data_IF_989995332868
#
_entry.id   IF_989995332868
#
_cell.length_a   1.000
_cell.length_b   1.000
_cell.length_c   1.000
_cell.angle_alpha   90.00
_cell.angle_beta   90.00
_cell.angle_gamma   90.00
#
_symmetry.space_group_name_H-M   'P 1'
#
loop_
_entity.id
_entity.type
_entity.pdbx_description
1 polymer ?
#
# COMPACT_ATOMS: atom_id res chain seq x y z
N UNK A 1 -9.78 -3.31 -10.63
CA UNK A 1 -9.04 -3.78 -9.21
C UNK A 1 -7.14 -3.42 -9.90
N UNK A 2 -6.65 -2.67 -9.16
CA UNK A 2 -4.94 -2.29 -9.14
C UNK A 2 -4.70 -2.93 -7.86
N UNK A 3 -3.43 -3.35 -7.91
CA UNK A 3 -3.24 -4.13 -6.17
C UNK A 3 -1.34 -4.05 -6.60
N UNK A 4 -0.91 -3.53 -5.29
CA UNK A 4 0.31 -3.34 -5.68
C UNK A 4 0.56 -3.58 -4.41
N UNK A 5 2.22 -4.22 -4.15
CA UNK A 5 2.93 -4.01 -2.68
C UNK A 5 3.71 -2.62 -2.15
N UNK A 6 3.37 -2.23 -1.06
CA UNK A 6 3.89 -1.32 -0.43
C UNK A 6 5.32 -1.08 -0.68
N UNK A 7 6.06 -2.32 0.22
CA UNK A 7 7.03 -2.32 -0.15
C UNK A 7 7.32 -4.11 -0.04
N UNK A 8 8.75 -3.98 -1.01
CA UNK A 8 8.89 -5.59 -1.51
C UNK A 8 9.47 -6.42 0.01
N UNK A 9 8.62 -7.78 0.41
CA UNK A 9 9.05 -8.58 1.43
C UNK A 9 10.44 -9.42 1.68
N UNK A 10 11.34 -9.44 0.22
CA UNK A 10 12.21 -10.08 0.64
C UNK A 10 13.08 -9.00 0.32
N UNK A 11 13.30 -7.84 -0.36
CA UNK A 11 14.55 -6.76 -0.21
C UNK A 11 14.14 -5.49 0.36
N UNK A 12 12.56 -5.17 0.70
CA UNK A 12 12.53 -4.16 1.33
C UNK A 12 12.44 -3.12 0.32
N UNK A 13 12.19 -3.08 -0.80
CA UNK A 13 12.23 -2.00 -2.03
C UNK A 13 10.81 -1.26 -1.62
N UNK A 14 10.24 0.41 -1.22
CA UNK A 14 8.95 0.95 -1.30
C UNK A 14 8.75 1.51 -3.30
N UNK A 15 7.57 1.13 -2.90
CA UNK A 15 7.23 1.20 -4.45
C UNK A 15 6.49 2.83 -4.32
N UNK A 16 6.40 3.57 -5.66
CA UNK A 16 5.72 4.49 -5.76
C UNK A 16 4.41 4.47 -5.59
N UNK A 17 3.60 4.52 -4.77
CA UNK A 17 2.11 3.96 -4.47
C UNK A 17 1.46 5.27 -5.13
N UNK A 18 1.81 6.72 -4.61
CA UNK A 18 1.27 7.57 -4.93
C UNK A 18 0.70 7.71 -6.21
N UNK A 19 1.92 7.79 -7.06
CA UNK A 19 2.24 8.91 -7.67
C UNK A 19 1.33 7.14 -9.31
N UNK A 20 1.59 5.86 -8.52
CA UNK A 20 0.66 4.89 -9.48
C UNK A 20 -0.64 5.11 -8.72
N UNK A 21 -1.38 5.61 -7.86
CA UNK A 21 -2.57 5.98 -7.69
C UNK A 21 -3.22 6.79 -8.40
N UNK A 22 -2.34 7.80 -9.07
CA UNK A 22 -2.45 9.01 -9.51
C UNK A 22 -2.58 8.44 -11.06
N UNK A 23 -2.06 7.65 -11.53
CA UNK A 23 -2.06 7.17 -12.86
C UNK A 23 -3.24 6.33 -13.13
N UNK A 24 -3.21 5.49 -12.31
CA UNK A 24 -4.47 4.54 -12.15
C UNK A 24 -6.21 5.40 -12.51
N UNK A 25 -5.95 6.21 -11.66
CA UNK A 25 -7.10 7.01 -11.56
C UNK A 25 -7.35 7.73 -12.50
N UNK A 26 -6.03 8.72 -12.93
CA UNK A 26 -6.30 9.75 -14.06
C UNK A 26 -6.87 8.89 -15.70
N UNK A 27 -6.47 7.43 -15.84
CA UNK A 27 -7.18 6.61 -16.92
C UNK A 27 -8.52 5.98 -16.40
N UNK A 28 -8.94 5.35 -15.59
CA UNK A 28 -10.40 5.32 -14.80
C UNK A 28 -10.31 5.55 -13.77
N UNK A 29 -11.56 6.61 -12.93
CA UNK A 29 -11.12 6.98 -11.89
C UNK A 29 -11.93 5.73 -10.78
N UNK A 30 -12.94 5.06 -11.40
CA UNK A 30 -13.65 4.15 -10.94
C UNK A 30 -12.70 2.68 -10.16
N UNK A 31 -11.50 2.97 -10.79
CA UNK A 31 -10.56 1.45 -10.61
C UNK A 31 -10.61 1.51 -9.36
N UNK A 32 -10.54 0.39 -8.42
CA UNK A 32 -10.28 0.53 -7.04
C UNK A 32 -8.60 -0.06 -6.64
N UNK A 33 -8.62 0.84 -6.15
CA UNK A 33 -6.63 0.66 -5.93
C UNK A 33 -6.10 0.09 -4.49
N UNK A 34 -5.40 -1.02 -4.70
CA UNK A 34 -5.28 -1.77 -3.10
C UNK A 34 -3.98 -1.54 -3.06
N UNK A 35 -3.34 -1.47 -1.59
CA UNK A 35 -2.24 -1.40 -1.46
C UNK A 35 -1.84 -2.64 -0.43
N UNK A 36 -0.83 -3.40 -0.57
CA UNK A 36 -0.14 -4.24 0.78
C UNK A 36 0.23 -3.77 1.49
N UNK A 37 0.42 -3.14 2.86
CA UNK A 37 1.49 -2.43 3.39
C UNK A 37 1.64 -3.61 4.78
N UNK A 38 1.70 -4.53 4.42
CA UNK A 38 2.32 -5.47 5.65
C UNK A 38 3.39 -6.04 6.13
N UNK A 39 4.48 -5.49 5.09
CA UNK A 39 5.74 -5.21 5.69
C UNK A 39 5.97 -3.66 5.84
N UNK A 40 5.63 -3.01 5.26
CA UNK A 40 5.83 -1.53 5.73
C UNK A 40 5.25 -0.60 6.80
N UNK A 41 4.14 -1.13 7.31
CA UNK A 41 3.59 -0.40 8.23
C UNK A 41 3.82 -0.78 9.55
N UNK A 42 4.21 0.33 10.41
CA UNK A 42 5.13 -0.04 11.72
C UNK A 42 6.96 -0.03 11.49
N UNK A 43 7.00 0.21 10.22
CA UNK A 43 8.74 -0.25 9.49
C UNK A 43 9.12 1.62 9.05
N UNK A 44 8.22 1.78 8.14
CA UNK A 44 8.24 3.42 7.38
C UNK A 44 6.80 3.98 7.86
N UNK A 45 7.03 5.27 7.75
CA UNK A 45 5.47 6.41 8.04
C UNK A 45 4.71 5.89 6.57
N UNK A 46 3.56 5.41 6.86
CA UNK A 46 2.06 5.00 6.48
C UNK A 46 1.10 6.58 6.46
N UNK A 47 0.70 6.51 5.09
CA UNK A 47 -0.27 7.56 5.70
C UNK A 47 -1.43 7.25 4.79
N UNK A 48 -2.52 6.86 4.67
CA UNK A 48 -3.97 6.55 3.88
C UNK A 48 -4.18 7.30 2.96
N UNK A 49 -3.93 8.79 3.10
CA UNK A 49 -4.86 9.60 2.44
C UNK A 49 -3.78 10.63 1.49
N UNK A 50 -2.63 10.08 2.07
CA UNK A 50 -1.36 11.06 1.14
C UNK A 50 -1.41 9.79 0.30
N UNK A 51 -1.37 8.38 0.44
CA UNK A 51 -1.16 7.71 -0.95
C UNK A 51 -2.67 7.74 -1.70
N UNK A 52 -3.94 7.73 -1.27
CA UNK A 52 -4.45 7.89 -1.97
C UNK A 52 -5.84 6.78 -2.65
N UNK A 53 -4.98 5.47 -1.79
CA UNK A 53 -5.66 3.91 -2.13
C UNK A 53 -7.15 4.08 -1.27
N UNK A 54 -7.89 3.12 -1.97
CA UNK A 54 -8.81 2.50 -1.51
C UNK A 54 -9.20 1.65 -0.96
N UNK A 55 -8.38 0.55 -0.75
CA UNK A 55 -7.81 -0.48 0.19
C UNK A 55 -6.68 -0.19 0.90
N UNK A 56 -6.12 -0.96 1.92
CA UNK A 56 -4.92 -1.16 2.58
C UNK A 56 -4.85 -2.63 3.35
N UNK A 57 -3.92 -3.87 3.15
CA UNK A 57 -3.64 -4.79 3.87
C UNK A 57 -2.85 -4.67 4.90
N UNK A 58 -3.08 -4.52 6.27
CA UNK A 58 -2.17 -5.00 7.32
C UNK A 58 -2.05 -6.40 7.68
N UNK A 59 -1.16 -6.37 8.62
CA UNK A 59 -0.82 -7.51 9.40
C UNK A 59 -0.56 -7.22 10.80
N UNK A 60 -1.09 -7.38 12.17
CA UNK A 60 -0.76 -7.43 13.29
C UNK A 60 0.59 -8.22 13.61
N UNK A 61 0.24 -9.56 13.63
CA UNK A 61 1.85 -10.48 13.12
C UNK A 61 2.82 -9.72 13.28
N UNK A 62 3.07 -9.05 12.11
CA UNK A 62 4.37 -8.21 11.66
C UNK A 62 4.36 -6.89 11.93
N UNK A 63 3.82 -6.33 13.21
CA UNK A 63 3.74 -5.46 14.06
C UNK A 63 4.21 -5.45 15.70
N UNK A 64 4.11 -6.82 15.83
CA UNK A 64 4.19 -7.42 17.41
C UNK A 64 2.98 -7.17 18.32
N UNK A 65 1.79 -7.37 17.28
CA UNK A 65 0.07 -7.79 17.63
C UNK A 65 0.20 -8.99 17.39
N UNK A 66 -1.44 -9.51 18.55
CA UNK A 66 -1.68 -10.35 18.16
C UNK A 66 -1.64 -11.67 17.16
N UNK A 67 -1.36 -12.82 17.12
CA UNK A 67 -1.18 -13.87 15.86
C UNK A 67 -2.88 -14.17 16.13
#
# INVERSE_FOLDING_TARGET
LVSIMLTNHEIGTVEPIKEAVEIVKEKNPEVLFHTDASDAYGRIPVNVKELGVDLMTLSSYKILGPR
#
